data_IF_554865218341
#
_entry.id   IF_554865218341
#
_cell.length_a   1.000
_cell.length_b   1.000
_cell.length_c   1.000
_cell.angle_alpha   90.00
_cell.angle_beta   90.00
_cell.angle_gamma   90.00
#
_symmetry.space_group_name_H-M   'P 1'
#
loop_
_entity.id
_entity.type
_entity.pdbx_description
1 polymer ?
#
# COMPACT_ATOMS: atom_id res chain seq x y z
N UNK A 1 -47.84 -7.41 8.90
CA UNK A 1 -46.30 -7.02 8.12
C UNK A 1 -45.74 -7.32 6.94
N UNK A 2 -46.36 -6.75 5.78
CA UNK A 2 -45.60 -7.71 4.41
C UNK A 2 -44.24 -7.57 4.27
N UNK A 3 -43.41 -8.43 4.58
CA UNK A 3 -42.17 -8.48 4.18
C UNK A 3 -41.85 -9.00 2.80
N UNK A 4 -41.60 -7.63 1.78
CA UNK A 4 -40.94 -7.72 0.57
C UNK A 4 -39.67 -8.11 1.00
N UNK A 5 -39.46 -9.68 0.61
CA UNK A 5 -38.24 -10.38 0.51
C UNK A 5 -37.80 -10.12 -0.58
N UNK A 6 -37.25 -9.34 -1.27
CA UNK A 6 -36.32 -9.16 -2.91
C UNK A 6 -35.02 -10.42 -3.03
N UNK A 7 -35.83 -11.45 -3.14
CA UNK A 7 -35.09 -12.63 -3.58
C UNK A 7 -33.93 -12.25 -4.44
N UNK A 8 -34.58 -11.52 -5.37
CA UNK A 8 -33.54 -10.98 -6.72
C UNK A 8 -32.36 -10.60 -6.82
N UNK A 9 -31.89 -9.80 -5.45
CA UNK A 9 -30.73 -9.42 -4.79
C UNK A 9 -30.11 -9.78 -3.93
N UNK A 10 -30.46 -11.10 -3.59
CA UNK A 10 -29.66 -12.56 -2.75
C UNK A 10 -29.67 -11.79 -1.07
N UNK A 11 -30.09 -9.96 -0.78
CA UNK A 11 -30.09 -9.78 0.49
C UNK A 11 -31.29 -10.84 1.61
N UNK A 12 -30.97 -11.52 2.08
CA UNK A 12 -31.81 -12.60 3.23
C UNK A 12 -31.85 -11.84 4.57
N UNK A 13 -32.67 -10.85 5.19
CA UNK A 13 -32.96 -10.53 6.26
C UNK A 13 -33.58 -11.42 7.35
N UNK A 14 -32.78 -11.43 8.47
CA UNK A 14 -32.78 -12.13 9.11
C UNK A 14 -32.31 -13.37 9.63
N UNK A 15 -30.94 -13.89 9.04
CA UNK A 15 -30.18 -15.15 8.94
C UNK A 15 -28.28 -14.32 9.22
N UNK A 16 -28.66 -13.94 10.49
CA UNK A 16 -27.16 -13.75 10.73
C UNK A 16 -26.01 -15.55 10.83
N UNK A 17 -25.68 -15.66 9.83
CA UNK A 17 -24.93 -17.00 9.59
C UNK A 17 -23.61 -16.15 9.77
N UNK A 18 -22.85 -16.60 10.64
CA UNK A 18 -21.40 -16.30 11.01
C UNK A 18 -20.68 -16.60 9.64
N UNK A 19 -19.70 -15.81 9.16
CA UNK A 19 -19.38 -16.66 7.74
C UNK A 19 -17.72 -17.47 8.12
N UNK A 20 -17.85 -18.18 7.08
CA UNK A 20 -16.62 -19.58 7.51
C UNK A 20 -15.42 -18.38 7.15
N UNK A 21 -14.31 -18.62 7.97
CA UNK A 21 -13.05 -17.76 8.00
C UNK A 21 -12.60 -18.31 6.85
N UNK A 22 -12.04 -17.56 5.74
CA UNK A 22 -12.01 -17.90 4.31
C UNK A 22 -10.43 -17.28 4.23
N UNK A 23 -9.84 -16.71 5.02
CA UNK A 23 -8.24 -15.90 5.12
C UNK A 23 -7.19 -17.10 5.71
N UNK A 24 -6.39 -17.52 4.75
CA UNK A 24 -5.09 -18.00 4.72
C UNK A 24 -4.05 -17.37 3.71
N UNK A 25 -2.85 -17.94 4.34
CA UNK A 25 -1.87 -17.17 3.60
C UNK A 25 -1.54 -17.77 1.95
N UNK A 26 -2.31 -18.73 1.83
CA UNK A 26 -2.22 -19.68 0.55
C UNK A 26 -3.24 -18.62 -0.30
N UNK A 27 -3.97 -18.02 0.22
CA UNK A 27 -5.08 -17.45 -0.61
C UNK A 27 -4.59 -16.18 -0.58
N UNK A 28 -3.55 -15.68 -0.24
CA UNK A 28 -3.08 -14.92 -0.45
C UNK A 28 -1.77 -14.91 -1.24
N UNK A 29 -1.38 -16.04 -1.68
CA UNK A 29 -0.45 -16.20 -2.61
C UNK A 29 0.77 -15.86 -1.74
N UNK A 30 1.38 -16.17 -0.74
CA UNK A 30 2.11 -16.10 0.50
C UNK A 30 2.22 -14.53 1.52
N UNK A 31 1.48 -13.54 0.81
CA UNK A 31 1.04 -12.35 1.57
C UNK A 31 -0.10 -12.59 2.94
N UNK A 32 0.16 -11.55 3.54
CA UNK A 32 -0.54 -11.83 4.51
C UNK A 32 -1.71 -11.64 4.35
N UNK A 33 -2.77 -12.42 4.99
CA UNK A 33 -4.24 -11.94 5.11
C UNK A 33 -4.70 -11.69 5.87
N UNK A 34 -5.44 -10.72 6.13
CA UNK A 34 -6.90 -10.30 7.18
C UNK A 34 -8.24 -10.44 6.91
N UNK A 35 -9.19 -11.13 7.62
CA UNK A 35 -10.16 -11.19 7.67
C UNK A 35 -11.03 -10.19 7.78
N UNK A 36 -12.35 -9.60 6.59
CA UNK A 36 -12.52 -8.26 6.85
C UNK A 36 -14.24 -8.82 7.51
N UNK A 37 -14.84 -7.35 8.20
CA UNK A 37 -15.97 -7.34 8.04
C UNK A 37 -16.84 -7.17 7.28
N UNK A 38 -18.21 -7.96 7.10
CA UNK A 38 -18.85 -7.83 5.93
C UNK A 38 -19.93 -6.58 5.19
N UNK A 39 -19.15 -6.59 4.16
CA UNK A 39 -20.26 -5.76 3.58
C UNK A 39 -20.88 -6.72 2.97
N UNK A 40 -22.71 -5.88 2.84
CA UNK A 40 -23.53 -7.05 2.11
C UNK A 40 -23.22 -7.29 0.71
N UNK A 41 -22.33 -6.52 0.52
CA UNK A 41 -21.77 -6.66 -1.36
C UNK A 41 -20.69 -7.43 -1.85
N UNK A 42 -19.87 -7.98 -1.17
CA UNK A 42 -18.86 -8.76 -1.32
C UNK A 42 -19.38 -10.11 -1.07
N UNK A 43 -18.82 -11.21 -1.72
CA UNK A 43 -19.40 -12.94 -1.61
C UNK A 43 -17.65 -13.27 -0.59
N UNK A 44 -16.89 -12.85 -0.71
CA UNK A 44 -15.46 -12.81 -0.13
C UNK A 44 -15.60 -11.75 0.65
N UNK A 45 -14.84 -12.19 1.66
CA UNK A 45 -14.82 -11.06 3.09
C UNK A 45 -13.47 -11.24 3.74
N UNK A 46 -12.10 -10.97 2.61
CA UNK A 46 -10.81 -10.73 3.30
C UNK A 46 -10.35 -10.33 2.19
N UNK A 47 -8.58 -9.50 3.13
CA UNK A 47 -8.32 -8.64 2.12
C UNK A 47 -6.52 -9.32 1.95
N UNK A 48 -6.21 -9.47 1.43
CA UNK A 48 -4.75 -9.79 0.79
C UNK A 48 -3.72 -8.50 1.09
N UNK A 49 -2.67 -8.45 2.25
CA UNK A 49 -1.46 -7.63 1.73
C UNK A 49 -0.41 -8.67 1.05
N UNK A 50 -0.28 -7.88 -0.18
CA UNK A 50 0.97 -8.39 -0.84
C UNK A 50 2.12 -7.93 -0.99
N UNK A 51 2.13 -6.81 0.27
CA UNK A 51 3.78 -5.97 0.29
C UNK A 51 4.99 -7.17 0.72
N UNK A 52 4.60 -7.89 1.53
CA UNK A 52 5.82 -8.65 1.55
C UNK A 52 5.85 -10.00 0.93
N UNK A 53 5.22 -10.31 0.13
CA UNK A 53 5.09 -11.17 -1.48
C UNK A 53 5.95 -11.03 -2.39
N UNK A 54 6.16 -12.32 -3.04
CA UNK A 54 6.96 -11.92 -4.35
C UNK A 54 5.88 -11.91 -5.47
N UNK A 55 4.44 -11.35 -5.13
CA UNK A 55 3.31 -11.40 -5.74
C UNK A 55 3.10 -9.70 -5.78
N UNK A 56 2.12 -9.19 -6.67
CA UNK A 56 1.10 -8.59 -6.49
C UNK A 56 -0.18 -8.48 -7.23
N UNK A 57 -1.20 -7.85 -7.26
CA UNK A 57 -2.47 -7.83 -7.96
C UNK A 57 -2.48 -7.38 -8.94
N UNK A 58 -4.01 -8.15 -9.42
CA UNK A 58 -3.32 -8.39 -10.87
C UNK A 58 -3.86 -6.97 -11.93
N UNK A 59 -3.68 -6.84 -13.00
CA UNK A 59 -3.84 -5.83 -13.86
C UNK A 59 -5.23 -4.78 -13.74
N UNK A 60 -5.45 -3.41 -13.97
CA UNK A 60 -6.34 -2.60 -13.26
C UNK A 60 -6.68 -2.90 -12.18
N UNK A 61 -6.53 -3.28 -11.10
CA UNK A 61 -6.78 -3.07 -9.70
C UNK A 61 -6.43 -2.33 -9.02
N UNK A 62 -7.48 -0.91 -9.29
CA UNK A 62 -7.22 0.38 -8.47
C UNK A 62 -7.83 0.29 -6.98
N UNK A 63 -8.55 -0.21 -6.74
CA UNK A 63 -9.39 -0.27 -5.45
C UNK A 63 -8.85 -1.85 -4.13
N UNK A 64 -7.65 -1.68 -3.83
CA UNK A 64 -6.77 -2.85 -2.91
C UNK A 64 -8.21 -3.30 -2.00
N UNK A 65 -8.90 -2.74 -1.41
CA UNK A 65 -9.85 -2.42 -0.64
C UNK A 65 -10.90 -3.77 -1.08
N UNK A 66 -11.19 -4.11 -2.07
CA UNK A 66 -11.64 -5.39 -2.65
C UNK A 66 -11.06 -6.85 -2.44
N UNK A 67 -12.03 -7.65 -2.38
CA UNK A 67 -11.53 -9.30 -1.56
C UNK A 67 -10.52 -9.55 -3.25
N UNK A 68 -9.10 -9.38 -3.66
CA UNK A 68 -8.60 -9.33 -4.37
C UNK A 68 -7.15 -10.13 -3.82
N UNK A 69 -6.99 -11.39 -4.16
CA UNK A 69 -5.61 -12.04 -3.96
C UNK A 69 -4.25 -11.62 -4.95
N UNK A 70 -2.71 -11.94 -3.87
CA UNK A 70 -1.58 -11.85 -4.87
C UNK A 70 -1.90 -12.64 -5.89
N UNK A 71 -1.91 -12.81 -7.17
CA UNK A 71 -1.94 -13.42 -8.33
C UNK A 71 -0.44 -13.22 -9.05
N UNK A 72 -0.35 -12.25 -9.61
CA UNK A 72 0.80 -11.78 -10.49
C UNK A 72 2.23 -11.44 -9.98
N UNK A 73 3.44 -12.17 -10.53
CA UNK A 73 4.59 -11.68 -9.84
C UNK A 73 4.43 -10.36 -9.70
N UNK A 74 5.51 -9.94 -8.70
CA UNK A 74 5.80 -8.16 -8.34
C UNK A 74 6.73 -8.04 -9.71
N UNK A 75 6.83 -6.67 -10.32
CA UNK A 75 8.01 -6.45 -10.87
C UNK A 75 8.94 -6.05 -10.22
N UNK A 76 10.02 -6.59 -10.56
CA UNK A 76 11.61 -6.46 -10.14
C UNK A 76 12.41 -5.45 -11.02
N UNK A 77 13.21 -4.54 -10.37
CA UNK A 77 13.92 -3.27 -11.03
C UNK A 77 15.19 -4.11 -11.01
N UNK A 78 16.07 -3.87 -11.66
CA UNK A 78 17.39 -4.47 -11.61
C UNK A 78 18.30 -2.91 -11.97
N UNK A 79 19.08 -2.25 -10.79
CA UNK A 79 20.11 -0.67 -10.41
C UNK A 79 21.23 -1.77 -10.57
N UNK A 80 22.01 -1.37 -11.91
CA UNK A 80 23.15 -1.31 -11.65
C UNK A 80 24.55 0.12 -10.72
N UNK A 81 23.70 0.60 -10.17
CA UNK A 81 24.43 2.45 -9.88
C UNK A 81 24.19 3.36 -11.04
N UNK A 82 24.18 2.93 -12.11
CA UNK A 82 24.06 4.51 -13.13
C UNK A 82 22.37 4.99 -13.56
N UNK A 83 21.59 3.65 -13.01
CA UNK A 83 19.94 3.58 -13.20
C UNK A 83 19.34 4.61 -12.17
N UNK A 84 18.38 5.29 -11.89
CA UNK A 84 17.32 5.96 -11.31
C UNK A 84 16.30 5.39 -11.61
N UNK A 85 15.04 5.24 -11.05
CA UNK A 85 13.38 5.46 -11.66
C UNK A 85 12.93 6.61 -11.01
N UNK A 86 12.41 7.58 -11.51
CA UNK A 86 11.77 8.73 -11.26
C UNK A 86 10.15 8.49 -11.13
N UNK A 87 9.37 8.16 -10.41
CA UNK A 87 8.11 8.86 -10.52
C UNK A 87 7.84 10.40 -9.72
N UNK A 88 7.33 10.74 -11.48
CA UNK A 88 7.37 12.43 -11.65
C UNK A 88 5.72 12.53 -11.01
N UNK A 89 5.44 13.54 -10.52
CA UNK A 89 4.29 13.63 -10.37
C UNK A 89 3.46 15.17 -10.54
N UNK A 90 4.17 15.88 -11.95
CA UNK A 90 4.42 16.99 -12.18
C UNK A 90 2.93 17.87 -12.47
N UNK A 91 2.09 16.45 -12.85
CA UNK A 91 0.57 17.18 -12.49
C UNK A 91 0.32 17.44 -11.63
N UNK A 92 0.73 17.12 -10.09
CA UNK A 92 -0.42 16.87 -9.26
C UNK A 92 1.01 17.21 -8.49
N UNK A 93 1.88 18.56 -8.06
CA UNK A 93 2.95 19.15 -7.25
C UNK A 93 2.57 19.77 -6.27
N UNK A 94 1.16 20.27 -6.87
CA UNK A 94 0.77 21.09 -5.67
C UNK A 94 -0.76 20.88 -4.71
N UNK A 95 -0.63 19.45 -5.33
CA UNK A 95 -1.40 18.51 -4.37
C UNK A 95 -1.19 17.64 -3.67
N UNK A 96 -0.54 16.55 -3.77
CA UNK A 96 0.15 15.54 -3.43
C UNK A 96 0.73 15.69 -1.63
N UNK A 97 -0.03 16.22 -0.95
CA UNK A 97 0.15 16.70 0.64
C UNK A 97 -0.39 15.67 1.12
N UNK A 98 0.54 14.89 2.13
CA UNK A 98 -0.22 13.48 2.52
C UNK A 98 0.35 13.73 4.42
N UNK A 99 -0.54 13.50 5.13
CA UNK A 99 -0.57 13.42 6.76
C UNK A 99 0.28 12.16 7.27
N UNK A 100 0.02 10.87 6.22
CA UNK A 100 0.83 9.61 6.43
C UNK A 100 0.97 9.11 5.39
N UNK A 101 2.76 8.27 5.29
CA UNK A 101 2.89 7.66 4.14
C UNK A 101 2.89 6.05 4.88
N UNK A 102 2.57 5.24 3.71
CA UNK A 102 2.73 3.83 3.99
C UNK A 102 3.82 3.19 2.98
N UNK A 103 4.94 2.86 3.09
CA UNK A 103 5.79 2.80 2.27
C UNK A 103 6.36 1.47 2.56
N UNK A 104 6.18 0.37 1.47
CA UNK A 104 6.93 -0.62 1.67
C UNK A 104 7.78 -0.93 0.43
N UNK A 105 9.09 -1.35 0.82
CA UNK A 105 9.98 -1.78 -0.37
C UNK A 105 10.78 -2.67 -0.15
N UNK A 106 10.53 -4.09 -0.92
CA UNK A 106 11.65 -5.51 -0.86
C UNK A 106 12.95 -4.75 -1.93
N UNK A 107 13.99 -5.26 -1.20
CA UNK A 107 15.27 -5.00 -1.77
C UNK A 107 16.23 -6.07 -1.50
N UNK A 108 17.54 -6.02 -2.30
CA UNK A 108 18.33 -7.13 -2.46
C UNK A 108 19.99 -6.56 -2.70
N UNK A 109 20.81 -6.45 -2.08
CA UNK A 109 22.31 -5.87 -2.89
C UNK A 109 22.98 -6.19 -2.16
N UNK A 110 24.85 -5.75 -2.83
CA UNK A 110 25.88 -6.21 -2.37
C UNK A 110 26.48 -5.74 -1.47
N UNK A 111 25.93 -3.85 -1.75
CA UNK A 111 26.64 -2.67 -1.30
C UNK A 111 26.32 -2.53 0.00
N UNK A 112 27.64 -1.92 0.37
CA UNK A 112 27.13 -1.40 2.14
C UNK A 112 26.35 -0.17 2.27
N UNK A 113 26.42 0.49 1.43
CA UNK A 113 25.61 1.88 1.33
C UNK A 113 25.64 2.31 0.17
N UNK A 114 23.88 2.17 -0.41
CA UNK A 114 22.77 2.49 -1.00
C UNK A 114 21.63 3.53 -0.82
N UNK A 115 21.69 4.58 -1.81
CA UNK A 115 20.04 5.17 -1.75
C UNK A 115 18.94 4.31 -2.11
N UNK A 116 17.85 3.56 -1.31
CA UNK A 116 17.01 2.82 -1.21
C UNK A 116 15.49 3.51 -2.05
N UNK A 117 15.03 4.80 -1.07
CA UNK A 117 13.73 5.40 -1.88
C UNK A 117 13.77 6.41 -1.31
N UNK A 118 13.77 7.71 -2.25
CA UNK A 118 13.49 8.97 -2.14
C UNK A 118 12.31 9.52 -2.66
N UNK A 119 11.60 10.50 -1.48
CA UNK A 119 10.16 11.19 -1.74
C UNK A 119 10.92 12.27 -1.71
N UNK A 120 10.59 13.62 -2.59
CA UNK A 120 11.16 14.91 -2.07
C UNK A 120 10.22 15.75 -3.08
N UNK A 121 9.64 17.11 -2.34
CA UNK A 121 9.27 18.09 -2.70
C UNK A 121 10.40 19.26 -3.49
N UNK A 122 10.63 19.86 -3.94
CA UNK A 122 11.49 20.68 -4.29
C UNK A 122 10.47 22.57 -3.90
N UNK A 123 9.39 22.37 -3.79
CA UNK A 123 8.37 23.47 -4.12
C UNK A 123 8.11 24.12 -2.30
N UNK A 124 9.04 23.10 -1.40
CA UNK A 124 8.92 23.39 -0.10
C UNK A 124 10.14 22.70 0.66
N UNK A 125 11.07 22.13 0.06
CA UNK A 125 12.17 21.55 0.42
C UNK A 125 11.89 20.20 1.37
N UNK A 126 10.60 19.72 1.18
CA UNK A 126 10.54 18.93 2.14
C UNK A 126 10.77 17.33 1.33
N UNK A 127 11.30 16.41 2.41
CA UNK A 127 11.44 14.91 2.01
C UNK A 127 11.54 14.19 2.74
N UNK A 128 11.81 12.93 2.42
CA UNK A 128 11.24 11.53 3.38
C UNK A 128 12.63 10.23 2.02
N UNK A 129 13.47 10.30 3.23
CA UNK A 129 14.52 9.52 2.30
C UNK A 129 14.57 8.18 3.26
N UNK A 130 15.26 6.62 2.29
CA UNK A 130 15.55 5.88 3.02
C UNK A 130 16.85 5.45 2.49
N UNK A 131 17.77 5.02 3.01
CA UNK A 131 19.10 4.84 2.64
C UNK A 131 19.56 3.80 3.54
N UNK A 132 20.68 2.75 2.53
CA UNK A 132 21.27 1.88 2.95
C UNK A 132 22.65 2.61 3.59
N UNK A 133 23.22 2.63 4.96
CA UNK A 133 24.58 3.24 5.23
C UNK A 133 25.40 2.15 6.40
N UNK A 134 26.39 1.34 5.66
CA UNK A 134 26.88 0.72 6.47
C UNK A 134 25.95 -0.82 6.95
N UNK A 135 25.46 -1.02 6.05
CA UNK A 135 24.70 -2.14 5.82
C UNK A 135 23.44 -2.20 7.33
N UNK A 136 22.72 -0.76 7.49
CA UNK A 136 22.16 -0.70 8.49
C UNK A 136 20.66 0.31 7.45
N UNK A 137 19.53 0.62 8.01
CA UNK A 137 18.62 1.07 7.10
C UNK A 137 18.83 2.66 8.28
N UNK A 138 18.71 3.54 7.26
CA UNK A 138 18.89 5.24 7.81
C UNK A 138 17.97 5.71 6.84
N UNK A 139 16.64 6.21 8.20
CA UNK A 139 15.77 7.22 7.73
C UNK A 139 15.96 8.78 7.79
N UNK A 140 15.65 9.51 6.87
CA UNK A 140 15.95 10.93 7.17
C UNK A 140 14.57 11.80 6.72
N UNK A 141 14.08 12.29 7.41
CA UNK A 141 13.42 13.28 7.30
C UNK A 141 12.97 14.77 7.24
N UNK A 142 12.71 15.84 6.47
CA UNK A 142 12.16 17.08 6.76
C UNK A 142 10.91 17.01 6.14
N UNK A 143 10.16 17.41 7.05
CA UNK A 143 9.02 18.13 6.82
C UNK A 143 8.57 19.77 7.30
N UNK A 144 8.86 20.41 6.26
CA UNK A 144 9.07 22.00 6.50
C UNK A 144 7.47 22.25 7.19
N UNK A 145 7.73 22.40 8.62
CA UNK A 145 6.18 22.51 8.75
C UNK A 145 5.99 24.54 9.13
N UNK A 146 5.27 24.69 8.57
CA UNK A 146 4.88 26.58 8.70
C UNK A 146 5.04 27.09 10.05
N UNK A 147 4.57 26.33 11.17
CA UNK A 147 5.29 27.04 12.27
C UNK A 147 6.60 26.94 12.65
N UNK A 148 7.93 26.63 11.84
CA UNK A 148 9.25 26.66 12.14
C UNK A 148 9.43 28.08 11.49
N UNK A 149 8.66 28.88 10.74
CA UNK A 149 8.74 30.42 10.00
C UNK A 149 8.59 31.01 11.45
N UNK A 150 7.77 31.18 12.21
CA UNK A 150 6.98 31.99 12.80
C UNK A 150 7.88 31.81 14.78
N UNK A 151 9.18 30.83 14.62
CA UNK A 151 9.40 30.84 15.94
C UNK A 151 11.31 31.19 15.54
N UNK A 152 11.60 32.10 14.23
CA UNK A 152 12.68 32.69 14.16
C UNK A 152 12.78 33.97 14.14
N UNK A 153 11.80 34.61 14.45
CA UNK A 153 11.43 36.53 14.66
C UNK A 153 11.92 36.58 15.88
#
# INVERSE_FOLDING_TARGET
MSQHTDVSRGIRFGVCETPSKQCTREKCGGGQCAERSHPFFEQLNFACDCSGSDKTFREGVMDIRRSETCFRDAPILEMDGDISYLIDFERQLNTLTTHTDDISLQFRTLEGSVPLFYSVSPADRSYFRVDLVGGKLEVQTNMNHPDDQSRSE
#
